data_IF_865128610487
#
_entry.id   IF_865128610487
#
_cell.length_a   1.000
_cell.length_b   1.000
_cell.length_c   1.000
_cell.angle_alpha   90.00
_cell.angle_beta   90.00
_cell.angle_gamma   90.00
#
_symmetry.space_group_name_H-M   'P 1'
#
loop_
_entity.id
_entity.type
_entity.pdbx_description
1 polymer ?
#
# COMPACT_ATOMS: atom_id res chain seq x y z
N UNK A 1 -42.61 53.24 -64.24
CA UNK A 1 -42.78 52.80 -63.05
C UNK A 1 -41.80 52.32 -62.37
N UNK A 2 -41.21 53.39 -61.33
CA UNK A 2 -39.99 52.84 -60.58
C UNK A 2 -40.17 51.70 -59.77
N UNK A 3 -39.20 50.61 -59.51
CA UNK A 3 -39.23 49.10 -58.85
C UNK A 3 -38.83 49.74 -57.64
N UNK A 4 -39.68 49.86 -56.34
CA UNK A 4 -39.70 49.65 -54.74
C UNK A 4 -38.40 48.73 -54.16
N UNK A 5 -37.47 49.38 -53.85
CA UNK A 5 -36.34 48.48 -53.03
C UNK A 5 -37.08 47.11 -51.86
N UNK A 6 -36.45 46.14 -52.61
CA UNK A 6 -36.85 44.97 -51.24
C UNK A 6 -36.26 45.66 -50.01
N UNK A 7 -36.89 45.37 -48.94
CA UNK A 7 -36.36 45.59 -47.89
C UNK A 7 -36.01 44.07 -47.34
N UNK A 8 -34.41 44.36 -47.10
CA UNK A 8 -33.96 42.60 -46.33
C UNK A 8 -34.70 42.59 -45.20
N UNK A 9 -35.16 41.03 -44.98
CA UNK A 9 -35.68 40.97 -43.49
C UNK A 9 -34.72 40.74 -42.09
N UNK A 10 -34.85 41.67 -41.41
CA UNK A 10 -33.82 41.79 -39.99
C UNK A 10 -33.87 40.84 -39.54
N UNK A 11 -32.39 40.26 -39.12
CA UNK A 11 -32.34 39.00 -38.19
C UNK A 11 -32.16 39.46 -36.83
N UNK A 12 -32.89 38.59 -36.24
CA UNK A 12 -32.96 39.00 -34.60
C UNK A 12 -31.69 38.78 -33.89
N UNK A 13 -30.53 40.03 -34.32
CA UNK A 13 -29.21 40.13 -33.37
C UNK A 13 -29.20 39.41 -32.02
N UNK A 14 -30.22 39.88 -31.50
CA UNK A 14 -30.44 39.98 -29.69
C UNK A 14 -30.48 38.63 -29.48
N UNK A 15 -31.23 37.53 -29.92
CA UNK A 15 -31.38 36.21 -29.98
C UNK A 15 -30.13 35.84 -30.12
N UNK A 16 -29.27 35.72 -31.30
CA UNK A 16 -28.38 35.22 -31.37
C UNK A 16 -26.81 35.61 -30.89
N UNK A 17 -27.17 36.69 -30.52
CA UNK A 17 -25.60 37.22 -29.55
C UNK A 17 -25.75 36.49 -27.96
N UNK A 18 -27.14 36.09 -27.43
CA UNK A 18 -27.22 35.61 -26.37
C UNK A 18 -27.04 34.22 -26.36
N UNK A 19 -27.36 33.27 -27.53
CA UNK A 19 -27.24 32.13 -27.90
C UNK A 19 -25.35 31.33 -28.05
N UNK A 20 -24.99 33.07 -29.10
CA UNK A 20 -23.28 33.00 -29.08
C UNK A 20 -22.53 32.79 -27.71
N UNK A 21 -22.97 33.96 -27.04
CA UNK A 21 -22.54 34.25 -25.52
C UNK A 21 -22.49 32.89 -24.42
N UNK A 22 -23.57 32.13 -24.63
CA UNK A 22 -23.66 31.01 -23.78
C UNK A 22 -22.99 30.13 -24.07
N UNK A 23 -22.68 29.65 -25.64
CA UNK A 23 -21.91 28.28 -26.24
C UNK A 23 -20.36 28.96 -25.70
N UNK A 24 -20.21 30.36 -25.71
CA UNK A 24 -18.59 30.60 -25.31
C UNK A 24 -18.83 30.69 -23.50
N UNK A 25 -19.32 30.96 -22.93
CA UNK A 25 -19.03 30.66 -22.03
C UNK A 25 -19.17 29.00 -21.32
N UNK A 26 -20.16 28.08 -21.94
CA UNK A 26 -19.62 27.04 -21.88
C UNK A 26 -18.70 26.25 -22.40
N UNK A 27 -18.01 26.77 -23.22
CA UNK A 27 -16.97 26.28 -24.02
C UNK A 27 -15.79 26.73 -22.84
N UNK A 28 -15.63 27.96 -21.95
CA UNK A 28 -14.80 28.53 -21.77
C UNK A 28 -14.70 27.61 -20.36
N UNK A 29 -15.77 27.27 -19.80
CA UNK A 29 -16.08 26.05 -18.91
C UNK A 29 -15.65 25.37 -18.78
N UNK A 30 -15.66 24.40 -19.84
CA UNK A 30 -15.87 23.26 -20.17
C UNK A 30 -14.44 22.95 -20.49
N UNK A 31 -13.49 23.93 -21.71
CA UNK A 31 -12.28 23.83 -21.59
C UNK A 31 -11.22 23.81 -20.58
N UNK A 32 -11.49 24.52 -19.56
CA UNK A 32 -10.99 24.93 -18.29
C UNK A 32 -10.78 23.08 -17.26
N UNK A 33 -11.54 22.52 -17.63
CA UNK A 33 -11.77 21.15 -16.98
C UNK A 33 -10.77 20.16 -17.63
N UNK A 34 -10.25 20.01 -17.87
CA UNK A 34 -9.08 19.08 -18.40
C UNK A 34 -7.58 19.70 -17.67
N UNK A 35 -7.09 19.05 -16.55
CA UNK A 35 -5.93 19.24 -16.23
C UNK A 35 -5.94 17.56 -15.91
N UNK A 36 -5.50 16.81 -16.99
CA UNK A 36 -4.53 15.59 -16.20
C UNK A 36 -3.95 15.63 -15.06
N UNK A 37 -4.80 15.84 -14.05
CA UNK A 37 -3.93 15.16 -12.65
C UNK A 37 -3.29 13.35 -12.94
N UNK A 38 -2.96 13.44 -14.11
CA UNK A 38 -2.54 11.92 -13.95
C UNK A 38 -1.47 12.13 -12.83
N UNK A 39 -1.34 11.30 -11.60
CA UNK A 39 -0.36 11.22 -10.39
C UNK A 39 1.23 11.22 -11.33
N UNK A 40 1.85 12.60 -10.90
CA UNK A 40 3.23 12.23 -11.48
C UNK A 40 4.00 11.22 -10.87
N UNK A 41 4.05 10.15 -10.95
CA UNK A 41 4.78 8.68 -10.43
C UNK A 41 6.23 9.46 -11.31
N UNK A 42 7.30 9.91 -10.77
CA UNK A 42 8.69 9.26 -11.56
C UNK A 42 8.75 7.99 -11.48
N UNK A 43 9.08 7.45 -12.17
CA UNK A 43 9.63 5.98 -12.13
C UNK A 43 10.95 6.18 -11.23
N UNK A 44 11.05 4.99 -10.37
CA UNK A 44 12.60 4.91 -9.78
C UNK A 44 13.37 4.75 -11.06
N UNK A 45 14.84 6.04 -10.95
CA UNK A 45 15.57 5.40 -11.74
C UNK A 45 15.93 4.06 -12.21
N UNK A 46 15.88 3.61 -13.90
CA UNK A 46 16.38 2.29 -14.13
C UNK A 46 17.67 2.03 -13.40
N UNK A 47 18.02 1.09 -12.69
CA UNK A 47 19.18 0.29 -12.63
C UNK A 47 20.30 -0.01 -13.41
N UNK A 48 20.99 0.19 -13.43
CA UNK A 48 22.66 0.54 -14.35
C UNK A 48 22.61 -0.72 -15.30
N UNK A 49 22.20 -1.82 -14.54
CA UNK A 49 22.65 -3.10 -15.32
C UNK A 49 21.34 -4.51 -15.12
N UNK A 50 21.18 -4.95 -15.65
CA UNK A 50 20.12 -6.02 -15.50
C UNK A 50 20.37 -7.28 -14.18
N UNK A 51 21.84 -7.14 -14.21
CA UNK A 51 21.93 -8.21 -13.40
C UNK A 51 21.57 -7.22 -11.72
N UNK A 52 21.80 -6.01 -11.73
CA UNK A 52 21.44 -5.68 -10.56
C UNK A 52 19.96 -5.18 -10.22
N UNK A 53 19.51 -4.86 -11.26
CA UNK A 53 17.85 -4.66 -11.43
C UNK A 53 17.38 -6.39 -11.29
N UNK A 54 17.86 -7.43 -11.38
CA UNK A 54 17.31 -8.78 -10.95
C UNK A 54 17.80 -9.07 -9.71
N UNK A 55 18.51 -8.61 -9.02
CA UNK A 55 19.06 -8.87 -7.62
C UNK A 55 17.96 -7.76 -6.77
N UNK A 56 18.25 -6.60 -6.85
CA UNK A 56 16.92 -5.90 -6.38
C UNK A 56 15.59 -6.29 -6.25
N UNK A 57 15.10 -6.44 -7.36
CA UNK A 57 14.12 -7.44 -7.28
C UNK A 57 13.89 -8.38 -6.50
N UNK A 58 14.75 -9.55 -6.53
CA UNK A 58 14.79 -10.65 -5.79
C UNK A 58 14.89 -9.94 -4.09
N UNK A 59 15.44 -8.87 -3.65
CA UNK A 59 15.87 -8.59 -2.35
C UNK A 59 14.75 -7.83 -2.13
N UNK A 60 13.52 -7.45 -3.21
CA UNK A 60 12.47 -6.42 -3.03
C UNK A 60 11.27 -7.79 -2.70
N UNK A 61 11.12 -8.78 -3.06
CA UNK A 61 10.41 -10.19 -3.13
C UNK A 61 10.31 -10.88 -2.03
N UNK A 62 11.70 -11.10 -1.24
CA UNK A 62 12.06 -11.55 -0.31
C UNK A 62 11.86 -10.78 1.04
N UNK A 63 11.80 -9.60 1.02
CA UNK A 63 10.77 -8.92 1.78
C UNK A 63 9.56 -8.70 1.94
N UNK A 64 8.91 -8.81 0.82
CA UNK A 64 7.84 -9.22 1.37
C UNK A 64 6.77 -10.40 1.57
N UNK A 65 6.15 -10.51 2.77
CA UNK A 65 5.09 -11.97 2.90
C UNK A 65 4.19 -11.25 2.39
N UNK A 66 3.58 -12.59 1.33
CA UNK A 66 1.93 -12.55 0.67
C UNK A 66 0.97 -13.10 1.78
N UNK A 67 0.19 -12.89 1.95
CA UNK A 67 -1.03 -13.52 2.32
C UNK A 67 -1.87 -12.66 2.12
N UNK A 68 -2.83 -14.08 1.30
CA UNK A 68 -3.97 -14.03 0.36
C UNK A 68 -5.10 -14.92 1.20
N UNK A 69 -6.41 -14.21 1.41
CA UNK A 69 -7.49 -15.13 2.46
C UNK A 69 -8.54 -15.08 0.81
N UNK A 70 -9.05 -16.38 0.55
CA UNK A 70 -10.16 -16.50 -0.25
C UNK A 70 -11.35 -16.78 0.16
N UNK A 71 -12.12 -16.86 -1.04
CA UNK A 71 -13.44 -16.86 -1.05
C UNK A 71 -13.59 -17.83 -0.04
N UNK A 72 -13.37 -18.74 0.91
CA UNK A 72 -13.28 -19.97 1.22
C UNK A 72 -13.02 -19.37 2.74
N UNK A 73 -12.56 -18.46 2.79
CA UNK A 73 -11.87 -18.16 4.22
C UNK A 73 -10.58 -18.55 4.52
N UNK A 74 -9.76 -19.55 3.26
CA UNK A 74 -8.94 -20.28 3.85
C UNK A 74 -7.51 -19.13 3.39
N UNK A 75 -6.58 -19.08 4.57
CA UNK A 75 -5.30 -18.76 4.47
C UNK A 75 -4.58 -19.05 3.57
N UNK A 76 -3.84 -18.04 2.62
CA UNK A 76 -2.66 -18.53 1.84
C UNK A 76 -1.83 -17.82 2.14
N UNK A 77 -0.39 -17.87 2.47
CA UNK A 77 1.20 -17.31 3.02
C UNK A 77 1.81 -17.77 1.97
N UNK A 78 2.63 -17.15 1.49
CA UNK A 78 3.79 -17.50 0.15
C UNK A 78 3.39 -18.69 -0.19
N UNK A 79 1.98 -18.69 -1.13
CA UNK A 79 1.42 -20.10 -2.13
C UNK A 79 1.50 -21.05 -0.96
N UNK A 80 1.33 -21.32 0.08
CA UNK A 80 0.80 -22.58 0.62
C UNK A 80 -0.10 -22.03 1.87
N UNK A 81 -1.54 -23.23 1.98
CA UNK A 81 -1.90 -23.22 3.15
C UNK A 81 -2.17 -23.31 4.09
N UNK A 82 -2.14 -22.52 4.77
CA UNK A 82 -1.97 -22.48 6.42
C UNK A 82 -3.15 -21.60 7.84
N UNK A 83 -3.09 -22.42 8.36
CA UNK A 83 -4.21 -21.81 9.21
C UNK A 83 -4.30 -20.51 9.63
N UNK A 84 -5.01 -19.82 11.03
CA UNK A 84 -5.10 -18.21 10.68
C UNK A 84 -3.95 -18.28 12.27
N UNK A 85 -4.02 -19.07 13.18
CA UNK A 85 -3.17 -19.78 14.01
C UNK A 85 -2.03 -19.57 14.16
N UNK A 86 -1.57 -20.47 12.49
CA UNK A 86 0.16 -20.30 12.50
C UNK A 86 0.40 -19.03 11.72
N UNK A 87 -0.39 -18.38 11.28
CA UNK A 87 0.18 -17.02 10.75
C UNK A 87 0.92 -16.31 11.62
N UNK A 88 0.27 -15.83 12.88
CA UNK A 88 1.02 -15.65 13.79
C UNK A 88 2.90 -16.08 14.05
N UNK A 89 2.68 -17.27 13.98
CA UNK A 89 4.37 -17.52 14.67
C UNK A 89 5.28 -17.55 13.13
N UNK A 90 4.86 -17.73 11.85
CA UNK A 90 5.05 -17.43 10.70
C UNK A 90 5.55 -15.94 10.28
N UNK A 91 4.53 -14.86 10.67
CA UNK A 91 5.09 -13.62 10.86
C UNK A 91 6.02 -13.29 11.54
N UNK A 92 6.04 -13.86 12.74
CA UNK A 92 7.01 -13.49 14.08
C UNK A 92 8.57 -14.36 13.51
N UNK A 93 8.19 -15.25 12.42
CA UNK A 93 9.86 -15.79 12.12
C UNK A 93 10.01 -14.84 11.12
N UNK A 94 9.42 -14.57 10.36
CA UNK A 94 9.99 -13.51 9.18
C UNK A 94 10.18 -12.65 9.19
N UNK A 95 9.49 -11.59 10.10
CA UNK A 95 10.04 -10.26 10.72
C UNK A 95 11.40 -10.72 11.67
N UNK A 96 11.20 -11.47 12.44
CA UNK A 96 12.43 -11.38 13.09
C UNK A 96 13.73 -12.13 12.50
N UNK A 97 13.66 -13.00 12.04
CA UNK A 97 14.74 -13.67 10.81
C UNK A 97 15.77 -13.86 11.46
N UNK A 98 15.67 -14.63 13.12
CA UNK A 98 16.86 -14.89 14.01
C UNK A 98 18.41 -15.45 13.30
N UNK A 99 18.06 -16.39 12.43
CA UNK A 99 18.82 -17.13 11.46
C UNK A 99 19.36 -16.27 10.50
N UNK A 100 18.97 -14.93 10.13
CA UNK A 100 19.83 -14.63 8.38
C UNK A 100 19.66 -15.04 7.11
N UNK A 101 18.45 -15.56 6.98
CA UNK A 101 18.49 -16.63 5.71
C UNK A 101 18.31 -15.85 5.06
N UNK A 102 18.54 -16.18 3.86
CA UNK A 102 18.75 -15.21 2.39
C UNK A 102 17.43 -15.02 1.74
N UNK A 103 16.08 -16.42 2.53
CA UNK A 103 15.15 -16.54 1.53
C UNK A 103 14.25 -15.92 2.87
N UNK A 104 14.72 -14.84 3.80
CA UNK A 104 14.01 -14.27 4.64
C UNK A 104 14.54 -12.59 4.43
N UNK A 105 13.32 -11.30 5.00
CA UNK A 105 13.61 -9.97 4.53
C UNK A 105 15.38 -9.77 5.19
N UNK A 106 15.90 -8.65 4.22
CA UNK A 106 17.21 -8.40 4.29
C UNK A 106 17.35 -7.73 5.34
N UNK A 107 18.54 -7.62 6.54
CA UNK A 107 18.61 -6.99 7.84
C UNK A 107 19.54 -5.93 7.47
N UNK A 108 19.08 -5.30 7.97
CA UNK A 108 20.37 -3.14 7.69
C UNK A 108 20.36 -3.64 8.96
N UNK A 109 21.92 -3.31 9.58
CA UNK A 109 22.41 -2.65 10.80
C UNK A 109 21.99 -1.06 11.15
N UNK A 110 20.94 -0.94 11.85
CA UNK A 110 20.91 0.09 12.07
C UNK A 110 21.32 0.51 13.62
N UNK A 111 21.63 1.69 14.00
CA UNK A 111 22.09 2.46 15.67
C UNK A 111 20.39 2.63 16.07
N UNK A 112 20.10 1.62 17.31
CA UNK A 112 18.72 2.31 17.96
C UNK A 112 18.79 2.19 19.41
N UNK A 113 17.93 3.69 19.84
CA UNK A 113 18.41 4.10 21.26
C UNK A 113 17.91 2.87 22.34
N UNK A 114 19.03 2.93 23.60
CA UNK A 114 19.08 1.70 24.28
C UNK A 114 19.21 0.34 23.73
N UNK A 115 19.46 0.34 23.00
CA UNK A 115 19.77 -0.59 22.06
C UNK A 115 21.51 -1.27 21.43
N UNK A 116 21.65 0.16 20.48
CA UNK A 116 22.95 0.07 20.18
C UNK A 116 22.79 -0.27 18.58
N UNK A 117 23.58 -0.59 18.07
CA UNK A 117 24.01 -1.14 16.60
C UNK A 117 22.80 -2.86 17.14
N UNK A 118 22.09 -2.55 16.08
CA UNK A 118 20.99 -3.97 16.06
C UNK A 118 20.66 -3.97 14.62
N UNK A 119 20.74 -5.66 14.37
CA UNK A 119 20.25 -5.71 13.30
C UNK A 119 18.75 -6.41 13.19
N UNK A 120 18.27 -5.08 12.08
CA UNK A 120 16.84 -5.03 11.70
C UNK A 120 16.16 -5.23 11.01
N UNK A 121 14.67 -5.85 10.52
CA UNK A 121 14.54 -5.96 9.19
C UNK A 121 13.74 -4.89 8.70
N UNK A 122 14.39 -3.93 8.58
CA UNK A 122 14.06 -2.29 7.83
C UNK A 122 12.93 -2.05 6.83
N UNK A 123 13.26 -3.02 5.86
CA UNK A 123 12.57 -3.32 5.13
C UNK A 123 11.51 -4.20 4.70
N UNK A 124 11.09 -4.90 5.45
CA UNK A 124 10.42 -6.00 5.49
C UNK A 124 8.74 -5.68 4.98
N UNK A 125 7.51 -5.87 4.80
CA UNK A 125 6.30 -5.64 4.35
C UNK A 125 5.46 -6.76 4.18
N UNK A 126 4.28 -6.89 5.23
CA UNK A 126 3.85 -7.42 5.41
C UNK A 126 2.39 -7.31 4.83
N UNK A 127 2.19 -7.65 3.08
CA UNK A 127 0.87 -7.64 1.98
C UNK A 127 -0.26 -8.10 2.68
N UNK A 128 -1.00 -8.20 2.90
CA UNK A 128 -2.44 -8.27 3.17
C UNK A 128 -3.68 -8.58 2.06
N UNK A 129 -3.68 -9.17 1.34
CA UNK A 129 -4.51 -9.71 -0.37
C UNK A 129 -6.15 -10.21 0.31
N UNK A 130 -7.16 -9.42 0.45
CA UNK A 130 -8.36 -10.38 0.33
C UNK A 130 -9.24 -10.55 -1.12
N UNK A 131 -9.69 -11.71 -1.13
CA UNK A 131 -11.12 -11.83 -1.61
C UNK A 131 -12.39 -10.66 -1.83
N UNK A 132 -12.86 -10.53 -2.31
CA UNK A 132 -14.23 -9.90 -2.26
C UNK A 132 -15.52 -10.78 -1.75
N UNK A 133 -15.24 -12.03 -1.98
CA UNK A 133 -16.23 -12.85 -1.87
C UNK A 133 -15.34 -13.60 0.04
N UNK A 134 -14.36 -12.97 0.65
CA UNK A 134 -13.93 -13.32 2.06
C UNK A 134 -15.27 -12.91 2.80
N UNK A 135 -15.27 -13.39 4.40
CA UNK A 135 -15.79 -13.07 5.34
C UNK A 135 -15.45 -12.02 5.70
N UNK A 136 -16.12 -10.95 6.01
CA UNK A 136 -15.54 -10.13 7.15
C UNK A 136 -14.50 -10.32 8.73
N UNK A 137 -15.29 -11.51 8.98
CA UNK A 137 -14.90 -11.67 10.22
C UNK A 137 -12.99 -12.68 10.02
N UNK A 138 -13.42 -13.45 8.74
CA UNK A 138 -11.90 -14.34 8.71
C UNK A 138 -11.12 -13.13 8.50
N UNK A 139 -11.47 -11.77 7.85
CA UNK A 139 -10.19 -10.78 7.20
C UNK A 139 -9.95 -10.20 8.93
N UNK A 140 -10.99 -10.08 10.20
CA UNK A 140 -10.58 -9.59 10.90
C UNK A 140 -9.54 -10.30 11.83
N UNK A 141 -10.11 -11.74 11.90
CA UNK A 141 -9.13 -12.70 12.25
C UNK A 141 -7.66 -12.77 12.10
N UNK A 142 -7.62 -12.78 10.80
CA UNK A 142 -6.05 -12.39 10.42
C UNK A 142 -5.57 -11.26 10.29
N UNK A 143 -5.85 -9.78 10.46
CA UNK A 143 -5.32 -8.87 11.03
C UNK A 143 -5.06 -8.90 12.70
N UNK A 144 -5.94 -9.50 13.52
CA UNK A 144 -5.63 -9.54 14.79
C UNK A 144 -4.81 -10.79 15.24
N UNK A 145 -4.56 -11.41 14.29
CA UNK A 145 -3.43 -12.42 14.53
C UNK A 145 -1.95 -11.51 13.76
N UNK A 146 -2.11 -10.78 12.69
CA UNK A 146 -1.06 -10.06 12.52
C UNK A 146 -0.24 -9.30 13.42
N UNK A 147 -1.33 -8.36 14.16
CA UNK A 147 -0.93 -7.57 15.19
C UNK A 147 -0.46 -7.80 16.32
N UNK A 148 -0.95 -9.94 16.67
CA UNK A 148 -0.96 -10.40 17.70
C UNK A 148 0.63 -10.57 18.33
N UNK A 149 1.32 -10.71 16.17
CA UNK A 149 2.71 -11.18 16.04
C UNK A 149 3.41 -10.10 16.35
N UNK A 150 3.63 -8.92 15.73
CA UNK A 150 4.01 -8.03 16.08
C UNK A 150 4.43 -7.53 18.05
N UNK A 151 3.07 -7.17 18.60
CA UNK A 151 2.61 -7.30 19.91
C UNK A 151 3.77 -7.76 20.26
N UNK A 152 3.77 -9.62 20.25
CA UNK A 152 4.56 -10.80 21.01
C UNK A 152 6.07 -10.28 20.68
N UNK A 153 6.34 -10.04 19.34
CA UNK A 153 8.13 -9.98 18.94
C UNK A 153 8.50 -8.72 20.09
N UNK A 154 7.17 -7.64 20.27
CA UNK A 154 7.85 -6.22 21.00
C UNK A 154 8.10 -6.60 22.56
N UNK A 155 7.10 -7.67 23.00
CA UNK A 155 7.39 -7.92 24.39
C UNK A 155 8.05 -8.97 24.67
N UNK A 156 8.82 -9.63 23.87
CA UNK A 156 9.67 -10.48 24.13
C UNK A 156 10.91 -9.66 24.05
N UNK A 157 11.57 -8.76 23.00
CA UNK A 157 12.50 -8.22 23.26
C UNK A 157 12.47 -6.75 24.36
N UNK A 158 11.42 -6.65 24.65
CA UNK A 158 11.19 -5.92 25.98
C UNK A 158 11.33 -6.61 27.21
N UNK A 159 11.20 -7.42 27.51
CA UNK A 159 11.69 -8.27 28.00
C UNK A 159 12.78 -8.89 28.48
N UNK A 160 13.46 -9.40 27.50
CA UNK A 160 14.92 -9.38 27.02
C UNK A 160 15.55 -8.34 27.59
N UNK A 161 15.39 -6.87 27.62
CA UNK A 161 16.29 -5.91 27.72
C UNK A 161 16.24 -5.53 29.52
N UNK A 162 14.77 -5.58 29.66
CA UNK A 162 13.78 -4.67 30.97
C UNK A 162 13.09 -5.58 31.99
N UNK A 163 12.66 -6.78 31.60
CA UNK A 163 12.44 -7.65 32.66
C UNK A 163 11.03 -7.44 32.37
N UNK A 164 10.17 -6.05 31.59
CA UNK A 164 8.75 -5.78 31.60
C UNK A 164 8.25 -5.93 30.08
N UNK A 165 6.75 -5.86 30.47
CA UNK A 165 5.85 -6.20 29.38
C UNK A 165 6.01 -4.72 28.28
N UNK A 166 6.00 -4.94 26.94
CA UNK A 166 5.96 -3.58 26.30
C UNK A 166 4.71 -2.16 26.49
N UNK A 167 3.40 -2.90 27.33
CA UNK A 167 3.01 -1.84 27.56
C UNK A 167 3.06 -0.91 28.75
N UNK A 168 4.08 -1.41 30.10
CA UNK A 168 4.80 -1.14 30.52
C UNK A 168 6.33 -0.01 30.78
N UNK A 169 6.65 0.28 29.49
CA UNK A 169 7.41 0.97 28.64
C UNK A 169 7.38 2.72 28.72
N UNK A 170 8.43 2.96 29.35
CA UNK A 170 8.15 4.26 29.47
C UNK A 170 7.83 4.84 27.43
N UNK A 171 7.63 6.04 27.13
CA UNK A 171 7.89 6.40 25.73
C UNK A 171 8.56 6.09 24.67
N UNK A 172 9.92 6.80 25.42
CA UNK A 172 11.17 6.43 25.01
C UNK A 172 11.81 5.40 24.27
N UNK A 173 11.23 4.28 25.13
CA UNK A 173 11.73 2.60 24.96
C UNK A 173 10.59 2.44 24.48
N UNK A 174 9.47 2.75 23.91
CA UNK A 174 8.35 1.84 23.07
C UNK A 174 8.84 2.55 21.67
N UNK A 175 9.58 3.94 21.83
CA UNK A 175 10.16 4.09 20.39
C UNK A 175 11.17 3.29 20.13
N UNK A 176 11.66 2.92 20.59
CA UNK A 176 13.26 2.18 20.47
C UNK A 176 12.80 1.06 19.91
N UNK A 177 11.92 0.32 20.77
CA UNK A 177 11.12 -0.85 20.42
C UNK A 177 10.19 -1.31 18.96
N UNK A 178 9.77 -0.33 18.78
CA UNK A 178 8.73 -0.04 17.48
C UNK A 178 9.98 0.23 16.21
N UNK A 179 10.98 0.57 16.78
CA UNK A 179 12.07 0.83 15.19
C UNK A 179 12.41 -0.31 15.13
N UNK A 180 12.80 -0.87 16.08
CA UNK A 180 13.23 -2.53 15.65
C UNK A 180 12.53 -3.20 14.97
N UNK A 181 11.60 -3.34 15.62
CA UNK A 181 9.77 -3.88 15.07
C UNK A 181 8.82 -2.51 13.98
N UNK A 182 9.15 -2.20 12.91
CA UNK A 182 7.94 -1.59 12.77
C UNK A 182 6.79 -2.49 12.12
N UNK A 183 5.76 -1.64 12.76
CA UNK A 183 4.88 -2.53 12.06
C UNK A 183 4.13 -2.28 10.48
N UNK A 184 4.52 -2.72 9.21
CA UNK A 184 4.63 -2.76 7.98
C UNK A 184 3.59 -3.44 7.47
N UNK A 185 2.13 -3.61 7.57
CA UNK A 185 1.52 -3.77 6.87
C UNK A 185 1.00 -3.44 5.71
N UNK A 186 0.70 -3.45 4.97
CA UNK A 186 0.45 -3.26 3.48
C UNK A 186 -1.13 -4.29 3.15
N UNK A 187 -2.28 -3.34 2.92
CA UNK A 187 -3.65 -3.94 2.66
C UNK A 187 -3.44 -3.58 1.03
N UNK A 188 -3.32 -4.60 0.32
CA UNK A 188 -3.67 -4.17 -1.24
C UNK A 188 -5.28 -4.40 -1.59
N UNK A 189 -5.78 -3.30 -2.54
CA UNK A 189 -7.19 -3.43 -2.80
C UNK A 189 -7.38 -5.30 -3.35
N UNK A 190 -8.69 -5.59 -2.86
CA UNK A 190 -9.35 -6.92 -3.26
C UNK A 190 -9.18 -7.45 -4.68
N UNK A 191 -8.55 -8.50 -5.00
CA UNK A 191 -8.33 -9.23 -6.26
C UNK A 191 -9.49 -9.66 -6.84
N UNK A 192 -10.26 -9.63 -7.85
CA UNK A 192 -11.81 -10.81 -7.74
C UNK A 192 -10.37 -11.68 -8.98
N UNK A 193 -10.67 -13.00 -8.15
CA UNK A 193 -9.74 -14.21 -8.36
C UNK A 193 -10.56 -14.89 -9.88
N UNK A 194 -10.20 -14.61 -10.87
CA UNK A 194 -11.13 -15.79 -11.64
C UNK A 194 -11.62 -14.95 -13.22
N UNK A 195 -10.99 -13.92 -13.98
CA UNK A 195 -10.71 -12.63 -15.03
C UNK A 195 -9.13 -13.65 -15.20
N UNK A 196 -9.41 -15.07 -16.25
CA UNK A 196 -8.59 -15.36 -17.40
C UNK A 196 -8.83 -13.52 -18.45
N UNK A 197 -7.18 -13.46 -18.79
CA UNK A 197 -6.73 -12.90 -19.67
C UNK A 197 -7.18 -13.22 -20.94
#
# INVERSE_FOLDING_TARGET
MAKGKRKVPDINSSSTADIAFLLLIFFLITTSMDTDRGLARRLPPPPENDKEQKNEDKVKQRNVLQIYLNMYDQLMVNGEIMNVQQLRAKTKEFVANKYNDESLPEKTSKEVDFFGPTMVTEKHVVSLQNDRSSSYQAYIDVQNELVAAYNELRDELSQEKWGKNYSELNEDQQKAVREIYPQKISEAEPKKYGEKK
#
